data_IF_235138816334
#
_entry.id   IF_235138816334
#
_cell.length_a   1.000
_cell.length_b   1.000
_cell.length_c   1.000
_cell.angle_alpha   90.00
_cell.angle_beta   90.00
_cell.angle_gamma   90.00
#
_symmetry.space_group_name_H-M   'P 1'
#
loop_
_entity.id
_entity.type
_entity.pdbx_description
1 polymer ?
#
# COMPACT_ATOMS: atom_id res chain seq x y z
N UNK A 1 -20.07 44.75 50.14
CA UNK A 1 -19.26 43.83 50.63
C UNK A 1 -18.00 43.47 49.55
N UNK A 2 -16.92 43.91 49.64
CA UNK A 2 -15.69 43.63 48.72
C UNK A 2 -14.78 42.92 49.34
N UNK A 3 -14.06 41.84 49.07
CA UNK A 3 -12.88 41.21 50.10
C UNK A 3 -12.17 40.36 48.61
N UNK A 4 -11.09 41.32 48.57
CA UNK A 4 -9.60 41.04 47.77
C UNK A 4 -9.07 39.97 48.40
N UNK A 5 -8.46 39.10 48.12
CA UNK A 5 -7.32 38.12 48.40
C UNK A 5 -6.48 37.66 47.81
N UNK A 6 -4.99 38.33 47.91
CA UNK A 6 -3.86 38.22 47.07
C UNK A 6 -3.01 36.95 47.91
N UNK A 7 -2.12 35.94 47.44
CA UNK A 7 -1.43 34.70 47.54
C UNK A 7 -0.17 35.47 47.24
N UNK A 8 0.99 35.36 48.03
CA UNK A 8 2.16 35.73 47.95
C UNK A 8 2.98 34.56 46.94
N UNK A 9 3.76 35.41 46.33
CA UNK A 9 4.98 34.73 45.37
C UNK A 9 6.31 34.60 46.61
N UNK A 10 7.10 33.01 46.44
CA UNK A 10 8.44 33.15 47.50
C UNK A 10 9.12 32.59 46.06
N UNK A 11 10.75 33.45 46.37
CA UNK A 11 11.53 33.27 46.15
C UNK A 11 12.67 33.22 46.63
N UNK A 12 13.19 31.73 47.16
CA UNK A 12 14.75 31.77 47.51
C UNK A 12 15.35 30.18 46.88
N UNK A 13 16.61 31.06 45.75
CA UNK A 13 17.64 31.02 46.19
C UNK A 13 19.15 30.56 46.44
N UNK A 14 20.17 30.38 45.46
CA UNK A 14 20.72 29.66 45.15
C UNK A 14 21.97 29.53 45.80
N UNK A 15 22.82 28.20 45.79
CA UNK A 15 23.80 27.42 46.11
C UNK A 15 24.85 26.77 45.33
N UNK A 16 26.03 26.99 44.79
CA UNK A 16 26.66 26.61 44.00
C UNK A 16 28.18 25.57 45.29
N UNK A 17 28.58 24.97 44.08
CA UNK A 17 29.79 25.17 44.63
C UNK A 17 30.64 23.23 43.44
N UNK A 18 32.00 23.57 42.67
CA UNK A 18 32.63 22.54 42.62
C UNK A 18 33.10 20.82 41.58
N UNK A 19 33.52 21.18 40.55
CA UNK A 19 35.16 21.75 40.35
C UNK A 19 35.70 20.54 39.49
N UNK A 20 36.47 20.84 38.82
CA UNK A 20 37.86 20.02 38.05
C UNK A 20 37.86 18.34 37.58
N UNK A 21 38.36 17.82 36.32
CA UNK A 21 38.91 17.72 35.33
C UNK A 21 39.66 16.06 35.73
N UNK A 22 39.59 15.55 34.33
CA UNK A 22 40.53 14.75 34.13
C UNK A 22 40.49 13.84 32.63
N UNK A 23 41.03 14.34 31.53
CA UNK A 23 41.63 13.18 31.10
C UNK A 23 41.48 12.07 30.17
N UNK A 24 40.73 12.15 28.99
CA UNK A 24 41.66 11.48 27.42
C UNK A 24 41.77 10.03 27.62
N UNK A 25 41.22 9.77 26.38
CA UNK A 25 42.27 8.53 25.62
C UNK A 25 41.65 8.11 24.19
N UNK A 26 42.23 8.17 23.73
CA UNK A 26 41.29 7.67 21.86
C UNK A 26 42.17 6.34 21.95
N UNK A 27 41.10 5.74 21.46
CA UNK A 27 41.70 4.26 20.30
C UNK A 27 40.55 4.32 18.89
N UNK A 28 41.19 4.93 17.84
CA UNK A 28 40.82 4.28 16.71
C UNK A 28 41.52 3.02 16.24
N UNK A 29 40.31 2.27 15.46
CA UNK A 29 40.52 0.50 14.51
C UNK A 29 38.96 0.62 14.07
N UNK A 30 38.75 0.72 12.75
CA UNK A 30 39.14 0.22 11.48
C UNK A 30 38.30 -1.58 11.46
N UNK A 31 37.48 -1.06 10.31
CA UNK A 31 36.96 -2.17 9.32
C UNK A 31 35.85 -3.38 10.09
N UNK A 32 34.70 -3.61 9.76
CA UNK A 32 34.63 -4.30 8.15
C UNK A 32 32.82 -4.47 8.23
N UNK A 33 32.67 -4.33 6.85
CA UNK A 33 31.49 -4.80 6.17
C UNK A 33 31.32 -6.17 6.33
N UNK A 34 29.84 -6.12 6.73
CA UNK A 34 29.18 -7.52 6.38
C UNK A 34 27.77 -7.06 5.66
N UNK A 35 27.02 -7.18 5.03
CA UNK A 35 27.29 -8.38 4.26
C UNK A 35 25.84 -9.05 3.80
N UNK A 36 24.93 -8.74 2.67
CA UNK A 36 23.38 -9.43 2.96
C UNK A 36 23.69 -10.81 2.68
N UNK A 37 22.60 -11.10 3.78
CA UNK A 37 22.57 -12.68 3.77
C UNK A 37 21.07 -12.75 2.99
N UNK A 38 21.14 -13.09 1.42
CA UNK A 38 20.76 -13.77 0.59
C UNK A 38 20.36 -15.22 1.44
N UNK A 39 19.21 -15.43 1.36
CA UNK A 39 18.65 -17.28 1.70
C UNK A 39 18.25 -18.06 0.39
N UNK A 40 19.01 -17.77 -0.56
CA UNK A 40 18.91 -18.72 -1.56
C UNK A 40 18.58 -20.37 -1.71
N UNK A 41 16.89 -20.49 -1.45
CA UNK A 41 16.04 -22.18 -1.32
C UNK A 41 16.76 -22.64 -2.75
N UNK A 42 17.85 -23.70 -2.98
CA UNK A 42 18.18 -24.56 -4.06
C UNK A 42 17.21 -25.82 -3.54
N UNK A 43 16.61 -25.73 -4.99
CA UNK A 43 15.74 -26.84 -5.13
C UNK A 43 16.48 -27.96 -6.08
N UNK A 44 16.95 -29.09 -5.08
CA UNK A 44 17.82 -29.85 -6.47
C UNK A 44 16.66 -30.81 -6.99
N UNK A 45 16.24 -30.73 -8.40
CA UNK A 45 15.65 -31.99 -9.27
C UNK A 45 16.39 -32.93 -9.11
N UNK A 46 15.98 -34.34 -8.14
CA UNK A 46 16.85 -35.46 -8.65
C UNK A 46 16.25 -36.33 -10.05
N UNK A 47 16.95 -36.27 -10.92
CA UNK A 47 16.61 -37.14 -11.95
C UNK A 47 16.39 -38.52 -11.64
N UNK A 48 15.33 -39.22 -12.64
CA UNK A 48 15.54 -40.70 -13.08
C UNK A 48 15.08 -40.23 -14.94
N UNK A 49 16.01 -41.81 -15.06
CA UNK A 49 16.23 -41.60 -16.57
C UNK A 49 15.53 -42.92 -17.25
N UNK A 50 15.11 -42.93 -18.20
CA UNK A 50 15.23 -44.11 -18.93
C UNK A 50 15.46 -44.17 -20.46
N UNK A 51 16.00 -44.84 -21.40
CA UNK A 51 16.53 -44.80 -22.65
C UNK A 51 15.32 -45.93 -23.51
N UNK A 52 15.70 -45.18 -24.86
CA UNK A 52 15.59 -46.15 -25.82
C UNK A 52 14.81 -45.41 -27.08
N UNK A 53 15.45 -44.84 -27.71
CA UNK A 53 15.96 -46.01 -29.55
C UNK A 53 14.96 -45.53 -30.46
N UNK A 54 15.82 -44.73 -31.56
CA UNK A 54 16.09 -44.94 -32.42
C UNK A 54 15.36 -44.76 -34.08
N UNK A 55 15.71 -43.85 -34.52
CA UNK A 55 14.86 -44.20 -36.18
C UNK A 55 14.44 -42.83 -36.82
N UNK A 56 14.90 -42.15 -37.81
CA UNK A 56 14.71 -41.96 -39.08
C UNK A 56 13.83 -41.88 -40.09
N UNK A 57 13.93 -40.83 -40.34
CA UNK A 57 14.00 -40.84 -42.05
C UNK A 57 13.21 -39.48 -42.51
N UNK A 58 13.49 -39.26 -44.26
CA UNK A 58 13.86 -37.69 -44.69
C UNK A 58 12.49 -37.61 -45.67
N UNK A 59 11.81 -36.75 -45.55
CA UNK A 59 11.13 -36.11 -46.87
C UNK A 59 10.98 -35.33 -47.01
N UNK A 60 11.41 -34.69 -48.13
CA UNK A 60 12.04 -32.97 -49.24
C UNK A 60 10.95 -33.62 -50.53
N UNK A 61 9.92 -32.78 -50.87
CA UNK A 61 9.47 -33.01 -52.52
C UNK A 61 8.21 -32.02 -52.07
N UNK A 62 8.00 -30.32 -52.37
CA UNK A 62 8.47 -29.94 -53.64
C UNK A 62 7.42 -29.12 -54.55
N UNK A 63 7.39 -28.43 -55.17
CA UNK A 63 6.56 -27.82 -56.52
C UNK A 63 5.00 -27.26 -56.09
N UNK A 64 4.74 -26.22 -55.80
CA UNK A 64 4.72 -24.88 -57.11
C UNK A 64 3.47 -24.52 -57.82
N UNK A 65 2.81 -23.44 -57.70
CA UNK A 65 2.87 -22.39 -58.26
C UNK A 65 1.60 -21.91 -59.48
N UNK A 66 1.00 -20.88 -59.11
CA UNK A 66 -0.17 -20.49 -60.43
C UNK A 66 -0.44 -19.41 -59.94
N UNK A 67 0.02 -18.21 -60.42
CA UNK A 67 -0.40 -16.70 -60.66
C UNK A 67 -1.64 -16.46 -61.18
N UNK A 68 -2.07 -14.78 -60.78
CA UNK A 68 -3.06 -14.34 -61.58
C UNK A 68 -4.12 -14.33 -61.79
N UNK A 69 -5.24 -13.45 -62.15
CA UNK A 69 -5.45 -12.12 -61.59
C UNK A 69 -6.89 -11.68 -61.66
N UNK A 70 -7.38 -10.58 -61.13
CA UNK A 70 -8.40 -9.54 -61.54
C UNK A 70 -9.90 -10.11 -60.72
N UNK A 71 -10.62 -9.07 -60.03
CA UNK A 71 -11.83 -8.83 -60.14
C UNK A 71 -12.41 -8.46 -58.91
N UNK A 72 -11.79 -7.45 -57.92
CA UNK A 72 -12.54 -7.04 -56.90
C UNK A 72 -14.16 -7.60 -55.94
N UNK A 73 -13.91 -7.01 -55.12
CA UNK A 73 -15.19 -6.17 -54.10
C UNK A 73 -14.73 -6.21 -52.57
N UNK A 74 -14.53 -5.22 -52.06
CA UNK A 74 -14.52 -5.58 -50.35
C UNK A 74 -15.55 -6.17 -50.10
N UNK A 75 -14.76 -6.39 -48.60
CA UNK A 75 -15.87 -5.92 -47.27
C UNK A 75 -14.44 -5.22 -46.26
N UNK A 76 -14.76 -3.72 -45.95
CA UNK A 76 -14.26 -3.68 -44.98
C UNK A 76 -14.04 -4.53 -43.83
N UNK A 77 -12.61 -4.70 -43.34
CA UNK A 77 -12.05 -4.93 -41.82
C UNK A 77 -11.61 -3.55 -41.70
N UNK A 78 -11.94 -3.06 -40.71
CA UNK A 78 -11.67 -1.95 -39.66
C UNK A 78 -10.34 -2.29 -39.01
N UNK A 79 -9.45 -2.32 -39.29
CA UNK A 79 -7.77 -2.32 -38.92
C UNK A 79 -7.76 -0.66 -38.59
N UNK A 80 -8.31 -0.16 -37.62
CA UNK A 80 -7.91 1.21 -37.00
C UNK A 80 -6.78 1.09 -36.38
N UNK A 81 -6.10 1.56 -36.80
CA UNK A 81 -4.57 1.97 -36.88
C UNK A 81 -4.72 2.99 -35.39
N UNK A 82 -3.48 2.54 -34.50
CA UNK A 82 -3.50 2.94 -33.40
C UNK A 82 -1.66 3.77 -34.16
N UNK A 83 -1.85 4.89 -34.26
CA UNK A 83 -0.97 5.36 -34.75
C UNK A 83 -0.42 5.98 -33.67
N UNK A 84 1.12 5.72 -33.25
CA UNK A 84 1.53 5.57 -32.03
C UNK A 84 1.94 7.36 -32.15
N UNK A 85 1.12 7.46 -30.87
CA UNK A 85 1.74 9.14 -29.97
C UNK A 85 2.66 8.58 -28.68
N UNK A 86 4.02 8.73 -29.10
CA UNK A 86 4.63 8.11 -27.70
C UNK A 86 3.96 9.19 -26.59
N UNK A 87 3.39 8.37 -25.80
CA UNK A 87 2.55 8.55 -24.87
C UNK A 87 2.57 9.66 -24.00
N UNK A 88 1.87 10.86 -24.10
CA UNK A 88 2.34 12.38 -22.67
C UNK A 88 1.64 11.85 -22.23
N UNK A 89 2.30 11.51 -20.71
CA UNK A 89 1.93 10.68 -19.40
C UNK A 89 0.02 11.27 -19.55
N UNK A 90 -0.69 10.87 -19.15
CA UNK A 90 -1.71 11.26 -18.73
C UNK A 90 -1.32 12.07 -17.41
N UNK A 91 -1.29 13.14 -17.34
CA UNK A 91 -1.39 13.80 -16.09
C UNK A 91 -2.44 14.67 -15.79
N UNK A 92 -3.17 13.97 -14.69
CA UNK A 92 -4.32 14.33 -13.97
C UNK A 92 -4.22 15.81 -13.57
N UNK A 93 -4.68 16.86 -14.30
CA UNK A 93 -4.40 18.27 -14.27
C UNK A 93 -5.59 18.58 -13.03
N UNK A 94 -4.14 19.42 -12.36
CA UNK A 94 -4.49 19.98 -10.75
C UNK A 94 -4.66 18.61 -9.64
N UNK A 95 -5.65 18.89 -8.51
CA UNK A 95 -5.86 18.15 -7.77
C UNK A 95 -6.86 17.13 -8.04
N UNK A 96 -6.83 15.50 -7.34
CA UNK A 96 -6.94 14.38 -7.58
C UNK A 96 -8.01 14.01 -6.71
N UNK A 97 -9.28 13.68 -7.19
CA UNK A 97 -10.10 13.49 -5.96
C UNK A 97 -10.72 11.72 -6.51
N UNK A 98 -10.49 11.31 -5.51
CA UNK A 98 -10.61 9.86 -5.47
C UNK A 98 -11.89 9.12 -4.37
N UNK A 99 -12.28 7.83 -4.95
CA UNK A 99 -13.26 7.45 -3.93
C UNK A 99 -12.99 6.43 -3.21
N UNK A 100 -12.46 6.47 -2.02
CA UNK A 100 -11.78 5.27 -0.85
C UNK A 100 -13.96 4.93 -0.06
N UNK A 101 -13.58 3.71 -0.46
CA UNK A 101 -15.03 3.12 0.54
C UNK A 101 -14.79 2.69 1.79
N UNK A 102 -15.22 3.42 2.63
CA UNK A 102 -14.41 2.98 4.30
C UNK A 102 -15.73 1.79 5.12
N UNK A 103 -15.59 1.26 5.64
CA UNK A 103 -16.72 0.24 6.16
C UNK A 103 -16.15 0.61 7.88
N UNK A 104 -17.64 0.97 8.24
CA UNK A 104 -17.58 1.28 9.86
C UNK A 104 -18.24 -0.34 10.57
N UNK A 105 -17.43 -0.16 11.69
CA UNK A 105 -17.65 -1.98 12.27
C UNK A 105 -18.14 -1.15 13.50
N UNK A 106 -18.97 -2.44 14.51
CA UNK A 106 -18.86 -1.82 15.97
C UNK A 106 -17.61 -2.62 16.54
N UNK A 107 -17.29 -1.79 17.65
CA UNK A 107 -16.20 -2.02 18.84
C UNK A 107 -16.17 -3.66 19.10
N UNK A 108 -17.68 -4.05 19.45
CA UNK A 108 -17.54 -5.30 19.64
C UNK A 108 -16.89 -6.35 18.59
N UNK A 109 -16.47 -6.16 17.63
CA UNK A 109 -16.24 -6.85 16.24
C UNK A 109 -14.64 -7.26 16.79
N UNK A 110 -13.71 -8.26 17.21
CA UNK A 110 -12.96 -8.79 17.79
C UNK A 110 -11.67 -8.41 17.58
N UNK A 111 -11.55 -7.60 16.45
CA UNK A 111 -10.39 -6.88 15.83
C UNK A 111 -10.26 -5.68 16.10
N UNK A 112 -11.14 -4.77 16.62
CA UNK A 112 -10.97 -3.61 17.64
C UNK A 112 -11.09 -3.49 18.75
N UNK A 113 -10.19 -2.48 19.27
CA UNK A 113 -9.63 -2.80 20.79
C UNK A 113 -8.78 -3.63 21.32
N UNK A 114 -8.64 -4.66 20.50
CA UNK A 114 -7.86 -5.90 21.10
C UNK A 114 -5.90 -5.95 21.52
N UNK A 115 -4.89 -6.52 20.68
CA UNK A 115 -3.63 -6.41 20.80
C UNK A 115 -3.09 -5.43 20.07
N UNK A 116 -2.42 -4.82 21.12
CA UNK A 116 -1.24 -3.39 20.25
C UNK A 116 -0.28 -4.01 20.16
N UNK A 117 0.32 -4.28 18.72
CA UNK A 117 1.54 -4.16 18.21
C UNK A 117 1.81 -4.05 16.95
N UNK A 118 2.87 -4.24 16.78
CA UNK A 118 2.97 -3.98 15.20
C UNK A 118 3.10 -5.36 14.70
N UNK A 119 2.51 -5.41 14.01
CA UNK A 119 2.44 -6.84 13.26
C UNK A 119 2.17 -7.33 11.56
N UNK A 120 2.97 -6.66 10.98
CA UNK A 120 4.11 -6.85 9.59
C UNK A 120 3.41 -8.68 9.25
N UNK A 121 3.01 -9.01 8.12
CA UNK A 121 2.81 -10.25 7.64
C UNK A 121 1.07 -10.88 7.99
N UNK A 122 0.52 -9.80 8.30
CA UNK A 122 -0.77 -10.40 8.26
C UNK A 122 -1.47 -10.86 6.97
N UNK A 123 -1.13 -10.07 5.95
CA UNK A 123 -1.57 -10.31 4.73
C UNK A 123 -0.38 -11.53 3.89
N UNK A 124 -0.96 -11.86 2.65
CA UNK A 124 0.04 -12.44 1.87
C UNK A 124 0.32 -11.36 0.47
N UNK A 125 1.25 -11.72 0.35
CA UNK A 125 2.03 -11.40 -0.56
C UNK A 125 1.81 -10.98 -2.27
N UNK A 126 0.68 -11.44 -2.31
CA UNK A 126 -0.28 -11.33 -3.54
C UNK A 126 -2.06 -10.56 -3.29
N UNK A 127 -2.75 -9.94 -3.67
CA UNK A 127 -4.09 -9.87 -4.17
C UNK A 127 -4.55 -11.25 -4.30
N UNK A 128 -6.37 -11.17 -3.50
CA UNK A 128 -6.69 -12.30 -3.76
C UNK A 128 -7.26 -11.95 -5.10
N UNK A 129 -8.14 -13.14 -5.61
CA UNK A 129 -8.84 -12.92 -7.15
C UNK A 129 -9.37 -11.90 -6.89
N UNK A 130 -10.46 -11.55 -6.09
CA UNK A 130 -11.59 -10.30 -5.72
C UNK A 130 -10.41 -8.89 -5.57
N UNK A 131 -9.30 -8.90 -5.95
CA UNK A 131 -8.11 -7.73 -5.63
C UNK A 131 -8.55 -7.37 -3.87
N UNK A 132 -8.64 -8.60 -3.41
CA UNK A 132 -8.56 -7.90 -1.78
C UNK A 132 -7.23 -8.37 -0.92
N UNK A 133 -6.88 -7.81 0.30
CA UNK A 133 -5.68 -8.87 1.05
C UNK A 133 -6.18 -10.23 1.32
N UNK A 134 -5.50 -10.77 1.00
CA UNK A 134 -6.18 -12.78 1.79
C UNK A 134 -4.67 -12.40 2.95
N UNK A 135 -5.79 -13.30 3.78
CA UNK A 135 -5.32 -13.25 5.34
C UNK A 135 -3.97 -14.53 5.22
N UNK A 136 -3.03 -14.28 6.07
CA UNK A 136 -1.70 -14.85 5.74
C UNK A 136 -1.46 -15.86 7.14
N UNK A 137 -1.57 -15.39 8.38
CA UNK A 137 -1.82 -16.03 9.62
C UNK A 137 -0.68 -16.88 10.04
N UNK A 138 0.32 -16.51 9.50
CA UNK A 138 1.54 -17.26 9.81
C UNK A 138 2.85 -16.40 10.10
N UNK A 139 3.81 -16.68 11.06
CA UNK A 139 3.39 -18.16 11.78
C UNK A 139 2.36 -17.94 13.23
N UNK A 140 1.88 -16.36 13.18
CA UNK A 140 1.17 -15.90 14.18
C UNK A 140 0.96 -14.22 13.87
N UNK A 141 -0.13 -13.98 13.93
CA UNK A 141 -0.61 -12.66 14.03
C UNK A 141 -1.28 -12.38 15.18
N UNK A 142 -0.76 -12.10 15.84
CA UNK A 142 -1.18 -12.02 17.72
C UNK A 142 -1.83 -10.39 17.57
N UNK A 143 -2.08 -9.48 16.67
CA UNK A 143 -3.10 -8.29 16.44
C UNK A 143 -4.47 -8.57 16.27
N UNK A 144 -4.06 -10.03 15.50
CA UNK A 144 -5.83 -9.98 14.86
C UNK A 144 -6.73 -11.42 15.16
N UNK A 145 -7.71 -12.27 15.47
CA UNK A 145 -8.64 -13.19 15.78
C UNK A 145 -8.63 -14.45 14.87
N UNK A 146 -7.74 -14.37 13.08
CA UNK A 146 -7.80 -15.37 12.64
C UNK A 146 -8.49 -15.06 11.57
N UNK A 147 -8.95 -15.79 9.95
CA UNK A 147 -8.72 -15.36 9.12
C UNK A 147 -10.40 -14.81 9.01
N UNK A 148 -11.61 -15.49 9.61
CA UNK A 148 -12.83 -15.35 9.36
C UNK A 148 -13.17 -13.73 9.91
N UNK A 149 -13.09 -13.19 10.82
CA UNK A 149 -12.95 -11.91 11.25
C UNK A 149 -12.09 -10.78 10.75
N UNK A 150 -11.08 -11.79 10.06
CA UNK A 150 -9.72 -10.89 8.84
C UNK A 150 -10.79 -10.37 7.34
N UNK A 151 -11.34 -11.29 7.37
CA UNK A 151 -12.21 -11.70 5.71
C UNK A 151 -13.54 -10.77 5.59
N UNK A 152 -13.51 -9.84 6.99
CA UNK A 152 -14.93 -8.82 6.61
C UNK A 152 -14.22 -7.53 6.73
N UNK A 153 -12.96 -7.48 7.21
CA UNK A 153 -12.56 -6.01 7.20
C UNK A 153 -12.38 -5.33 5.73
N UNK A 154 -12.15 -5.68 4.83
CA UNK A 154 -12.50 -5.08 3.39
C UNK A 154 -13.51 -5.51 2.36
N UNK A 155 -15.35 -6.28 3.11
CA UNK A 155 -15.75 -6.84 2.43
C UNK A 155 -17.32 -6.41 2.96
N UNK A 156 -18.14 -6.20 2.26
CA UNK A 156 -19.43 -5.16 2.58
C UNK A 156 -20.23 -6.72 3.31
N UNK A 157 -20.25 -6.71 4.60
CA UNK A 157 -21.09 -7.59 5.44
C UNK A 157 -22.16 -7.40 5.94
N UNK A 158 -23.47 -7.97 5.59
CA UNK A 158 -24.76 -7.48 6.57
C UNK A 158 -24.46 -7.93 7.86
N UNK A 159 -24.68 -6.59 8.70
CA UNK A 159 -24.92 -6.75 9.78
C UNK A 159 -23.58 -6.60 11.06
N UNK A 160 -22.28 -6.88 9.93
CA UNK A 160 -21.19 -6.89 10.29
C UNK A 160 -20.63 -4.77 10.37
N UNK A 161 -20.81 -4.65 9.09
CA UNK A 161 -20.11 -3.47 8.87
C UNK A 161 -21.23 -2.45 8.14
N UNK A 162 -20.96 -1.19 7.56
CA UNK A 162 -21.47 -0.54 6.74
C UNK A 162 -20.54 0.12 5.94
N UNK A 163 -20.61 -0.15 4.40
CA UNK A 163 -19.71 0.97 3.71
C UNK A 163 -20.40 1.85 3.11
N UNK A 164 -19.71 3.16 3.61
CA UNK A 164 -19.75 4.85 3.00
C UNK A 164 -18.95 5.15 1.91
N UNK A 165 -19.00 5.64 1.07
CA UNK A 165 -18.03 6.37 -0.20
C UNK A 165 -17.56 7.87 0.91
N UNK A 166 -15.97 7.42 0.47
CA UNK A 166 -15.23 8.94 1.14
C UNK A 166 -14.60 9.71 0.45
N UNK A 167 -14.54 10.43 -0.22
CA UNK A 167 -14.04 11.19 -1.28
C UNK A 167 -12.27 11.50 -0.73
N UNK A 168 -11.22 11.50 -1.45
CA UNK A 168 -9.93 11.56 -0.90
C UNK A 168 -9.35 12.61 -1.93
N UNK A 169 -8.66 13.98 -1.65
CA UNK A 169 -8.40 14.72 -2.45
C UNK A 169 -6.82 15.23 -2.42
N UNK A 170 -6.24 14.34 -2.81
CA UNK A 170 -4.48 14.36 -3.08
C UNK A 170 -4.89 16.27 -4.13
N UNK A 171 -3.59 16.80 -3.31
CA UNK A 171 -3.63 18.15 -3.52
C UNK A 171 -2.42 18.54 -4.17
N UNK A 172 -2.77 19.38 -5.23
CA UNK A 172 -0.27 18.71 -5.80
C UNK A 172 0.27 20.18 -5.26
N UNK A 173 1.57 20.09 -5.04
CA UNK A 173 2.05 20.97 -4.27
C UNK A 173 3.00 21.14 -5.11
N UNK A 174 3.90 22.86 -4.87
CA UNK A 174 5.08 23.45 -5.71
C UNK A 174 6.38 22.75 -6.49
N UNK A 175 6.38 21.59 -5.50
CA UNK A 175 7.55 20.42 -6.28
C UNK A 175 6.90 19.48 -6.91
N UNK A 176 5.83 19.47 -7.07
CA UNK A 176 5.23 18.63 -8.37
C UNK A 176 4.49 17.32 -7.41
N UNK A 177 4.48 17.32 -6.21
CA UNK A 177 4.15 16.00 -5.50
C UNK A 177 2.62 16.36 -5.45
N UNK A 178 1.79 15.41 -4.94
CA UNK A 178 0.22 14.83 -4.82
C UNK A 178 0.06 14.72 -3.34
N UNK A 179 -0.42 15.83 -2.49
CA UNK A 179 -0.41 15.05 -1.14
C UNK A 179 -1.90 15.29 -0.43
N UNK A 180 -2.11 13.85 -0.11
CA UNK A 180 -3.44 13.84 1.14
C UNK A 180 -2.83 14.05 2.77
N UNK A 181 -2.93 15.15 3.76
CA UNK A 181 -2.75 14.81 4.64
C UNK A 181 -3.61 14.89 6.02
N UNK A 182 -4.17 14.02 6.28
CA UNK A 182 -4.84 14.62 7.61
C UNK A 182 -4.70 13.91 8.88
N UNK A 183 -4.12 14.64 9.98
CA UNK A 183 -3.60 13.94 11.03
C UNK A 183 -5.01 13.92 12.29
N UNK A 184 -5.97 13.80 11.70
CA UNK A 184 -7.31 13.60 12.55
C UNK A 184 -8.06 12.68 11.53
N UNK A 185 -7.94 11.75 11.17
CA UNK A 185 -8.74 11.05 9.97
C UNK A 185 -9.71 10.46 10.50
N UNK A 186 -10.89 11.29 10.73
CA UNK A 186 -11.79 10.47 10.97
C UNK A 186 -13.11 10.82 10.01
N UNK A 187 -13.36 10.53 8.84
CA UNK A 187 -13.95 10.48 7.82
C UNK A 187 -15.69 10.33 8.00
N UNK A 188 -15.92 9.64 8.60
CA UNK A 188 -17.12 8.75 9.38
C UNK A 188 -18.13 9.42 10.74
N UNK A 189 -17.59 10.16 11.39
CA UNK A 189 -18.00 10.81 12.73
C UNK A 189 -19.40 10.98 12.40
N UNK A 190 -20.18 10.69 13.25
CA UNK A 190 -21.45 10.64 13.38
C UNK A 190 -22.07 9.46 12.33
N UNK A 191 -21.49 8.98 11.51
CA UNK A 191 -22.29 8.04 9.97
C UNK A 191 -22.51 6.88 11.01
N UNK A 192 -23.17 5.99 10.08
CA UNK A 192 -22.84 4.19 10.04
C UNK A 192 -23.69 3.79 11.75
N UNK A 193 -23.14 3.01 12.50
CA UNK A 193 -22.90 3.00 13.80
C UNK A 193 -22.52 4.05 14.83
N UNK A 194 -22.04 4.70 14.63
CA UNK A 194 -22.10 5.90 15.00
C UNK A 194 -20.90 6.20 15.63
N UNK A 195 -20.06 7.23 16.71
CA UNK A 195 -19.01 6.80 17.64
C UNK A 195 -19.07 6.34 18.45
N UNK A 196 -19.77 4.97 19.24
CA UNK A 196 -20.07 4.09 19.94
C UNK A 196 -19.50 5.12 21.39
N UNK A 197 -19.80 6.29 21.86
CA UNK A 197 -19.67 6.78 22.77
C UNK A 197 -18.20 7.12 23.00
N UNK A 198 -17.36 7.14 21.83
CA UNK A 198 -15.99 7.93 21.65
C UNK A 198 -15.99 9.37 21.28
N UNK A 199 -15.20 10.02 21.46
CA UNK A 199 -15.34 11.18 20.72
C UNK A 199 -15.85 11.42 19.17
N UNK A 200 -14.62 10.21 18.67
CA UNK A 200 -14.82 9.68 17.15
C UNK A 200 -14.88 8.44 16.92
N UNK A 201 -15.56 8.20 15.47
CA UNK A 201 -15.93 7.02 14.74
C UNK A 201 -14.01 6.65 14.86
N UNK A 202 -13.78 5.49 15.76
CA UNK A 202 -11.88 4.75 15.63
C UNK A 202 -12.08 2.98 14.61
N UNK A 203 -13.81 2.64 14.55
CA UNK A 203 -13.65 1.32 14.20
C UNK A 203 -14.22 1.33 12.47
N UNK A 204 -12.91 1.36 11.99
CA UNK A 204 -13.34 1.23 10.56
C UNK A 204 -11.96 0.70 9.19
N UNK A 205 -12.39 0.75 8.35
CA UNK A 205 -11.52 0.25 7.47
C UNK A 205 -11.36 0.99 6.30
N UNK A 206 -10.44 1.01 5.52
CA UNK A 206 -10.58 1.26 4.02
C UNK A 206 -9.96 0.98 3.09
N UNK A 207 -11.06 1.08 1.86
CA UNK A 207 -10.48 1.04 0.83
C UNK A 207 -10.70 1.47 -0.19
N UNK A 208 -9.29 1.58 -1.12
CA UNK A 208 -9.19 2.63 -2.37
C UNK A 208 -8.41 1.60 -3.75
N UNK A 209 -8.90 1.50 -4.36
CA UNK A 209 -8.23 1.42 -6.19
C UNK A 209 -8.34 2.09 -7.06
N UNK A 210 -6.83 2.30 -7.52
CA UNK A 210 -6.94 3.39 -8.16
C UNK A 210 -5.67 2.63 -9.66
N UNK A 211 -5.18 2.95 -10.81
CA UNK A 211 -4.89 3.24 -11.84
C UNK A 211 -3.59 4.18 -12.20
N UNK A 212 -2.44 3.58 -12.50
CA UNK A 212 -1.99 4.67 -13.20
C UNK A 212 -0.76 4.42 -14.42
N UNK A 213 -0.01 5.53 -14.78
CA UNK A 213 0.93 4.86 -15.57
C UNK A 213 2.48 4.97 -15.01
N UNK A 214 3.20 3.75 -14.96
CA UNK A 214 4.41 3.99 -14.74
C UNK A 214 5.82 4.27 -15.58
N UNK A 215 6.20 5.67 -15.30
CA UNK A 215 6.92 6.67 -16.24
C UNK A 215 8.35 6.42 -15.88
N UNK A 216 8.25 5.73 -14.69
CA UNK A 216 9.67 5.43 -14.24
C UNK A 216 10.05 6.72 -13.59
N UNK A 217 10.77 6.68 -12.14
CA UNK A 217 11.40 7.36 -11.26
C UNK A 217 10.53 8.07 -9.82
N UNK A 218 9.05 7.66 -10.33
CA UNK A 218 8.02 7.64 -8.99
C UNK A 218 8.12 7.64 -7.73
N UNK A 219 7.78 8.24 -6.86
CA UNK A 219 8.13 7.88 -5.20
C UNK A 219 6.63 8.10 -4.90
N UNK A 220 6.06 6.66 -4.28
CA UNK A 220 4.88 6.48 -3.58
C UNK A 220 5.08 6.36 -1.76
N UNK A 221 4.65 7.60 -1.43
CA UNK A 221 4.19 7.36 0.53
C UNK A 221 3.12 7.27 1.00
N UNK A 222 2.96 6.66 1.72
CA UNK A 222 1.53 6.42 2.80
C UNK A 222 2.07 6.18 4.25
N UNK A 223 1.61 7.20 5.15
CA UNK A 223 1.68 7.42 6.67
C UNK A 223 0.41 7.10 7.32
N UNK A 224 0.15 6.01 7.76
CA UNK A 224 -0.62 5.72 8.96
C UNK A 224 -0.85 5.50 10.59
N UNK A 225 -1.90 5.27 11.02
CA UNK A 225 -2.07 4.49 12.24
C UNK A 225 -3.62 3.76 12.30
N UNK A 226 -3.97 3.06 12.61
CA UNK A 226 -3.19 1.56 12.58
C UNK A 226 -2.66 0.62 11.53
N UNK A 227 -3.14 0.07 10.76
CA UNK A 227 -3.38 -0.71 9.77
C UNK A 227 -2.96 -0.03 8.47
N UNK A 228 -1.85 -0.32 7.34
CA UNK A 228 -1.61 -0.08 6.29
C UNK A 228 -0.57 -0.85 5.29
N UNK A 229 -1.90 -1.15 4.15
CA UNK A 229 -1.22 -2.13 3.25
C UNK A 229 -1.64 -1.64 1.74
N UNK A 230 -0.50 -1.84 0.68
CA UNK A 230 -0.37 -1.07 -0.31
C UNK A 230 0.09 -2.13 -1.28
N UNK A 231 -0.57 -2.30 -2.70
CA UNK A 231 0.01 -3.02 -3.13
C UNK A 231 -0.17 -2.59 -4.44
N UNK A 232 1.06 -2.49 -5.22
CA UNK A 232 1.39 -2.56 -6.63
C UNK A 232 1.35 -3.68 -7.64
N UNK A 233 0.30 -3.79 -8.28
CA UNK A 233 0.41 -4.58 -9.92
C UNK A 233 0.06 -6.01 -8.82
N UNK A 234 -1.30 -6.00 -7.53
CA UNK A 234 -1.18 -7.30 -6.85
C UNK A 234 -0.25 -7.41 -6.38
N UNK A 235 0.63 -6.78 -5.61
CA UNK A 235 2.19 -7.11 -5.08
C UNK A 235 1.77 -6.59 -4.20
N UNK A 236 2.29 -6.66 -2.75
CA UNK A 236 2.32 -6.29 -1.40
C UNK A 236 3.89 -5.33 -1.46
N UNK A 237 3.66 -4.21 -1.73
CA UNK A 237 4.54 -3.01 -1.28
C UNK A 237 5.02 -2.63 -0.08
N UNK A 238 3.77 -2.17 0.67
CA UNK A 238 3.95 -1.51 1.79
C UNK A 238 3.44 -2.57 2.47
N UNK A 239 3.73 -3.22 3.96
CA UNK A 239 3.11 -3.80 5.23
C UNK A 239 3.73 -3.18 6.50
N UNK A 240 2.83 -2.33 6.58
CA UNK A 240 2.23 -1.69 8.22
C UNK A 240 1.51 -2.41 8.87
N UNK A 241 1.19 -3.56 9.16
CA UNK A 241 0.34 -4.65 9.71
C UNK A 241 0.62 -4.01 11.04
N UNK A 242 -0.70 -4.31 12.42
CA UNK A 242 -0.50 -4.23 13.53
C UNK A 242 -1.31 -3.16 13.99
N UNK A 243 -1.78 -2.42 15.15
CA UNK A 243 -1.90 -1.63 16.25
C UNK A 243 -0.80 -0.45 16.57
N UNK A 244 -0.52 0.51 15.88
CA UNK A 244 0.26 1.47 16.56
C UNK A 244 0.46 2.52 15.97
N UNK A 245 0.92 3.27 17.06
CA UNK A 245 0.81 4.90 16.86
C UNK A 245 1.57 5.14 15.16
N UNK A 246 1.35 6.43 14.77
CA UNK A 246 1.78 6.73 12.98
C UNK A 246 3.47 6.33 12.42
N UNK A 247 3.31 5.16 11.50
CA UNK A 247 4.22 4.70 10.64
C UNK A 247 4.20 5.14 9.12
N UNK A 248 5.51 5.00 9.03
CA UNK A 248 5.46 5.41 6.96
C UNK A 248 6.33 4.28 6.76
N UNK A 249 5.34 4.05 5.25
CA UNK A 249 6.06 3.24 3.93
C UNK A 249 6.15 4.50 2.88
N UNK A 250 7.56 3.71 2.46
CA UNK A 250 7.87 4.43 0.87
C UNK A 250 7.97 3.00 -0.50
N UNK A 251 7.77 3.66 -1.23
CA UNK A 251 7.54 2.27 -2.28
C UNK A 251 8.56 4.04 -3.23
N UNK A 252 9.79 3.57 -3.63
CA UNK A 252 10.55 3.39 -5.12
C UNK A 252 10.13 3.09 -6.10
N UNK A 253 9.48 3.34 -6.83
CA UNK A 253 8.99 2.09 -8.54
C UNK A 253 10.22 1.71 -9.17
N UNK A 254 11.23 2.52 -9.17
CA UNK A 254 12.26 1.81 -9.91
C UNK A 254 13.15 0.76 -8.72
N UNK A 255 13.09 1.18 -7.82
CA UNK A 255 13.87 0.08 -7.51
C UNK A 255 12.94 -1.31 -6.61
N UNK A 256 11.43 -1.58 -6.74
CA UNK A 256 11.16 -2.58 -6.72
C UNK A 256 10.55 -2.68 -7.77
N UNK A 257 10.42 -2.25 -9.23
CA UNK A 257 10.08 -2.99 -10.15
C UNK A 257 10.17 -4.22 -10.79
N UNK A 258 11.00 -4.67 -10.59
CA UNK A 258 11.39 -5.99 -10.57
C UNK A 258 10.43 -6.90 -10.00
N UNK A 259 10.22 -6.38 -8.75
CA UNK A 259 9.37 -7.65 -7.76
C UNK A 259 7.58 -7.38 -8.07
N UNK A 260 8.12 -5.93 -8.19
CA UNK A 260 6.17 -5.66 -8.53
C UNK A 260 6.13 -6.12 -9.89
N UNK A 261 6.87 -6.29 -10.35
CA UNK A 261 6.61 -7.18 -12.14
C UNK A 261 5.80 -5.96 -12.73
N UNK A 262 6.62 -4.45 -12.77
CA UNK A 262 6.24 -3.59 -13.47
C UNK A 262 7.72 -3.16 -14.10
N UNK A 263 6.92 -2.70 -15.51
CA UNK A 263 7.91 -1.44 -16.59
C UNK A 263 7.43 -0.49 -17.08
N UNK A 264 7.94 0.64 -17.38
CA UNK A 264 8.36 1.83 -17.78
C UNK A 264 6.77 1.70 -19.33
N UNK A 265 5.99 2.75 -18.85
CA UNK A 265 5.16 2.59 -20.18
C UNK A 265 3.60 2.23 -20.60
N UNK A 266 3.67 1.17 -19.04
CA UNK A 266 2.54 0.27 -19.09
C UNK A 266 1.24 0.92 -17.83
N UNK A 267 0.57 0.52 -17.96
CA UNK A 267 -0.92 1.02 -17.04
C UNK A 267 -0.66 -0.19 -15.38
N UNK A 268 -0.84 0.13 -14.34
CA UNK A 268 -0.82 -0.68 -13.11
C UNK A 268 -2.04 -0.66 -12.56
N UNK A 269 -2.16 -1.51 -11.65
CA UNK A 269 -3.26 -1.09 -10.46
C UNK A 269 -2.46 -0.36 -8.97
N UNK A 270 -2.81 0.23 -8.18
CA UNK A 270 -1.92 1.13 -7.18
C UNK A 270 -3.63 0.48 -6.32
N UNK A 271 -3.14 -0.21 -4.97
CA UNK A 271 -4.68 -0.60 -4.28
C UNK A 271 -4.14 0.00 -3.10
N UNK A 272 -4.99 0.46 -2.03
CA UNK A 272 -4.65 1.05 -1.08
C UNK A 272 -5.93 0.53 0.14
N UNK A 273 -5.30 -0.24 1.21
CA UNK A 273 -5.95 -1.14 2.46
C UNK A 273 -5.59 -0.17 3.45
N UNK A 274 -6.57 -0.03 4.59
CA UNK A 274 -6.13 0.77 5.66
C UNK A 274 -7.25 0.09 6.68
N UNK A 275 -7.00 -0.09 8.30
CA UNK A 275 -7.86 0.00 9.56
C UNK A 275 -7.22 0.30 10.38
N UNK A 276 -8.17 1.68 10.72
CA UNK A 276 -8.08 2.02 12.12
C UNK A 276 -9.27 1.82 13.16
N UNK A 277 -8.00 0.67 14.05
CA UNK A 277 -8.66 -0.17 15.28
C UNK A 277 -8.27 0.16 16.40
N UNK A 278 -7.91 1.66 16.97
CA UNK A 278 -7.61 1.64 18.51
C UNK A 278 -7.89 3.19 18.58
N UNK A 279 -8.87 3.71 19.83
CA UNK A 279 -9.64 5.03 20.29
C UNK A 279 -8.50 6.03 20.81
N UNK A 280 -7.07 5.91 20.09
CA UNK A 280 -6.34 6.89 20.59
C UNK A 280 -6.09 8.29 19.77
N UNK A 281 -5.62 7.78 18.25
CA UNK A 281 -5.30 8.79 17.24
C UNK A 281 -6.22 8.14 16.37
N UNK A 282 -5.51 9.01 14.79
CA UNK A 282 -6.19 8.14 13.44
C UNK A 282 -5.20 9.36 12.56
N UNK A 283 -4.08 8.71 12.17
CA UNK A 283 -3.66 9.64 11.21
C UNK A 283 -3.71 8.57 9.46
N UNK A 284 -3.84 9.70 8.28
CA UNK A 284 -3.50 9.30 7.09
C UNK A 284 -3.25 10.23 5.72
N UNK A 285 -2.48 10.19 5.45
CA UNK A 285 -1.07 10.41 4.82
C UNK A 285 -0.58 9.95 3.76
N UNK A 286 -0.75 10.67 2.23
CA UNK A 286 -0.36 9.81 1.13
C UNK A 286 0.66 11.16 0.44
N UNK A 287 1.84 11.14 0.02
CA UNK A 287 2.59 11.19 -1.15
C UNK A 287 3.41 11.02 -1.97
N UNK A 288 3.28 11.49 -3.23
CA UNK A 288 3.25 10.90 -4.47
C UNK A 288 3.87 11.67 -5.57
N UNK A 289 4.43 11.07 -6.65
CA UNK A 289 5.03 11.66 -7.14
C UNK A 289 4.53 10.98 -8.41
N UNK A 290 3.38 10.25 -8.81
CA UNK A 290 2.78 9.62 -9.62
C UNK A 290 1.42 11.02 -10.08
N UNK A 291 1.65 10.96 -11.32
CA UNK A 291 0.82 12.69 -11.99
C UNK A 291 -0.59 12.27 -12.04
N UNK A 292 -1.23 11.30 -12.18
CA UNK A 292 -2.59 11.14 -12.29
C UNK A 292 -2.46 9.58 -11.67
N UNK A 293 -3.55 9.71 -11.05
CA UNK A 293 -4.53 8.26 -10.11
C UNK A 293 -5.76 8.81 -10.76
N UNK A 294 -5.75 7.30 -11.68
CA UNK A 294 -7.15 7.16 -11.88
C UNK A 294 -8.24 6.12 -10.95
N UNK A 295 -9.20 6.10 -10.42
CA UNK A 295 -10.30 6.42 -9.70
C UNK A 295 -10.81 4.68 -10.12
N UNK A 296 -10.57 3.55 -9.63
CA UNK A 296 -11.68 2.37 -10.05
C UNK A 296 -12.17 1.96 -9.13
N UNK A 297 -13.59 1.98 -9.81
CA UNK A 297 -14.85 1.77 -9.28
C UNK A 297 -15.07 0.32 -7.98
N UNK A 298 -14.60 0.17 -6.77
CA UNK A 298 -14.50 -0.55 -5.55
C UNK A 298 -16.41 -1.37 -5.71
N UNK A 299 -16.39 -2.60 -6.26
CA UNK A 299 -17.63 -3.14 -6.37
C UNK A 299 -17.92 -4.11 -5.49
#
# INVERSE_FOLDING_TARGET
MRTWWIVPITVIGAGACGGEDDLGRDTAGEVSSLGGISAGLSAAATGIGEAGTDGSTVGVDDATAGSDAEGGHEPVFDVGGATGTTGMPMECAGDQMLTAKVRDFQQSHPDFEYVIAVDPGIVQADLGADLKPVYAGMPTTPTTNGQGPFDQWYRDTPGVNMPIDVPLVLTQQPDGTYTFDDQAFFPIDGQGFGDEGNPHNFHFTLELHTEFVYQGGEIFSFTGDDDLFTFVNGKLAIDLGGVHGAMNGVIDLDAQAAALGITPGNVYALDFFFAERHTSESHFRIDTTIGCLTDVPVG
#
